data_IF_445701728761
#
_entry.id   IF_445701728761
#
_cell.length_a   1.000
_cell.length_b   1.000
_cell.length_c   1.000
_cell.angle_alpha   90.00
_cell.angle_beta   90.00
_cell.angle_gamma   90.00
#
_symmetry.space_group_name_H-M   'P 1'
#
loop_
_entity.id
_entity.type
_entity.pdbx_description
1 polymer ?
#
# COMPACT_ATOMS: atom_id res chain seq x y z
N UNK A 1 23.41 5.82 -1.51
CA UNK A 1 23.14 4.46 -1.33
C UNK A 1 23.51 3.87 -2.28
N UNK A 2 23.67 2.52 -1.70
CA UNK A 2 23.86 1.23 -2.53
C UNK A 2 23.59 0.01 -1.46
N UNK A 3 22.94 -1.33 -2.20
CA UNK A 3 22.08 -2.67 -1.96
C UNK A 3 23.41 -3.58 -1.53
N UNK A 4 23.40 -4.36 -0.44
CA UNK A 4 24.45 -4.85 -0.37
C UNK A 4 24.39 -6.51 -0.27
N UNK A 5 23.10 -6.98 0.13
CA UNK A 5 22.48 -8.25 0.03
C UNK A 5 22.53 -9.14 -1.40
N UNK A 6 22.60 -10.89 -1.27
CA UNK A 6 22.36 -11.02 -2.42
C UNK A 6 21.07 -10.38 -3.08
N UNK A 7 21.71 -10.20 -4.93
CA UNK A 7 19.88 -9.92 -5.62
C UNK A 7 19.87 -8.77 -5.35
N UNK A 8 20.79 -7.42 -4.33
CA UNK A 8 20.00 -6.47 -4.26
C UNK A 8 21.06 -5.68 -5.41
N UNK A 9 20.62 -5.48 -6.84
CA UNK A 9 21.61 -4.34 -7.32
C UNK A 9 21.54 -2.98 -7.36
N UNK A 10 20.77 -2.18 -6.32
CA UNK A 10 20.49 -1.03 -6.35
C UNK A 10 21.47 -0.13 -6.14
N UNK A 11 21.66 0.99 -6.92
CA UNK A 11 22.44 1.87 -6.46
C UNK A 11 22.52 3.15 -6.73
N UNK A 12 21.45 4.01 -5.54
CA UNK A 12 20.76 5.71 -5.98
C UNK A 12 21.32 6.96 -5.04
N UNK A 13 21.11 7.79 -5.40
CA UNK A 13 21.67 8.85 -4.15
C UNK A 13 19.89 9.59 -4.04
N UNK A 14 20.07 9.98 -2.40
CA UNK A 14 18.56 10.52 -2.52
C UNK A 14 18.29 11.62 -2.69
N UNK A 15 17.02 11.78 -3.63
CA UNK A 15 16.35 13.15 -3.94
C UNK A 15 15.68 13.95 -2.87
N UNK A 16 16.11 15.38 -2.50
CA UNK A 16 15.39 15.98 -1.21
C UNK A 16 15.23 15.09 -0.45
N UNK A 17 16.38 14.13 0.36
CA UNK A 17 16.37 13.63 1.71
C UNK A 17 15.66 12.84 1.56
N UNK A 18 15.15 12.07 0.40
CA UNK A 18 14.69 10.61 -0.16
C UNK A 18 14.88 9.47 -1.55
N UNK A 19 14.59 8.53 -0.72
CA UNK A 19 14.29 7.53 -1.47
C UNK A 19 13.55 6.20 -1.28
N UNK A 20 13.21 5.45 -2.34
CA UNK A 20 12.23 4.30 -2.23
C UNK A 20 13.96 2.83 -2.37
N UNK A 21 13.01 2.02 -0.76
CA UNK A 21 13.72 0.96 -0.83
C UNK A 21 13.26 -0.67 -0.85
N UNK A 22 13.82 -1.34 -1.10
CA UNK A 22 12.67 -2.34 -0.92
C UNK A 22 13.40 -3.14 -0.05
N UNK A 23 12.85 -4.26 0.47
CA UNK A 23 13.36 -5.29 1.91
C UNK A 23 14.64 -5.46 1.16
N UNK A 24 16.19 -5.23 1.68
CA UNK A 24 17.24 -5.89 1.73
C UNK A 24 17.89 -4.89 2.66
N UNK A 25 19.75 -5.18 2.71
CA UNK A 25 20.03 -4.41 3.39
C UNK A 25 21.29 -3.34 2.20
N UNK A 26 21.52 -2.10 2.90
CA UNK A 26 22.10 -0.77 2.09
C UNK A 26 22.82 0.08 3.12
N UNK A 27 23.81 0.32 2.73
CA UNK A 27 25.00 0.95 2.41
C UNK A 27 24.61 2.58 2.20
N UNK A 28 24.46 3.37 3.38
CA UNK A 28 24.15 4.98 2.89
C UNK A 28 25.38 5.53 3.79
N UNK A 29 25.64 6.63 2.79
CA UNK A 29 26.75 7.28 3.12
C UNK A 29 26.07 9.03 2.42
N UNK A 30 27.24 9.81 3.30
CA UNK A 30 26.89 11.44 2.94
C UNK A 30 27.54 11.22 0.82
N UNK A 31 27.22 12.77 0.29
CA UNK A 31 27.44 12.71 -0.60
C UNK A 31 28.75 13.18 -0.52
N UNK A 32 29.69 12.55 -1.87
CA UNK A 32 31.19 12.19 -2.34
C UNK A 32 32.24 11.10 -1.06
N UNK A 33 31.27 10.49 -0.42
CA UNK A 33 32.25 9.77 0.73
C UNK A 33 32.06 8.20 0.15
N UNK A 34 32.85 7.26 0.19
CA UNK A 34 33.34 6.13 -0.48
C UNK A 34 32.73 4.91 0.37
N UNK A 35 31.91 4.33 0.14
CA UNK A 35 31.74 2.96 0.93
C UNK A 35 32.37 2.06 0.36
N UNK A 36 33.49 2.19 -0.18
CA UNK A 36 33.96 0.52 -1.15
C UNK A 36 34.63 -0.46 0.10
N UNK A 37 34.71 0.12 1.29
CA UNK A 37 35.40 -0.94 2.07
C UNK A 37 34.56 -1.59 3.24
N UNK A 38 33.16 -1.44 2.43
CA UNK A 38 32.04 -2.46 3.73
C UNK A 38 31.30 -3.08 2.00
N UNK A 39 31.66 -4.35 2.48
CA UNK A 39 31.24 -5.73 1.39
C UNK A 39 29.94 -6.40 2.13
N UNK A 40 29.61 -7.51 1.22
CA UNK A 40 28.53 -7.99 1.87
C UNK A 40 29.18 -9.26 3.04
N UNK A 41 30.63 -9.00 2.51
CA UNK A 41 31.04 -10.28 3.81
C UNK A 41 32.32 -9.40 4.93
N UNK A 42 31.40 -7.68 5.32
CA UNK A 42 31.76 -7.15 6.33
C UNK A 42 31.74 -7.47 7.63
N UNK A 43 31.89 -7.70 8.50
CA UNK A 43 31.40 -8.19 10.08
C UNK A 43 31.00 -7.30 10.66
N UNK A 44 29.67 -7.05 11.16
CA UNK A 44 29.27 -6.07 12.44
C UNK A 44 28.41 -7.29 13.60
N UNK A 45 29.43 -7.22 14.27
CA UNK A 45 28.77 -7.58 15.79
C UNK A 45 29.37 -9.16 14.89
N UNK A 46 28.46 -10.41 15.54
CA UNK A 46 28.21 -11.50 15.48
C UNK A 46 27.32 -11.62 14.08
N UNK A 47 27.23 -11.07 12.84
CA UNK A 47 26.77 -10.98 11.53
C UNK A 47 27.67 -10.59 10.81
N UNK A 48 27.69 -10.96 9.29
CA UNK A 48 27.95 -10.08 8.26
C UNK A 48 27.14 -9.35 7.59
N UNK A 49 27.41 -7.58 7.41
CA UNK A 49 26.68 -6.59 6.62
C UNK A 49 25.82 -7.64 5.71
N UNK A 50 26.14 -8.21 4.36
CA UNK A 50 24.62 -8.90 3.90
C UNK A 50 24.25 -10.00 3.73
N UNK A 51 24.04 -10.56 5.28
CA UNK A 51 23.13 -11.11 5.86
C UNK A 51 21.60 -10.54 5.68
N UNK A 52 20.81 -11.49 4.95
CA UNK A 52 19.35 -10.44 4.63
C UNK A 52 18.76 -11.82 4.77
N UNK A 53 17.62 -12.17 5.43
CA UNK A 53 16.98 -13.11 5.58
C UNK A 53 15.36 -12.89 5.67
N UNK A 54 15.02 -12.27 4.45
CA UNK A 54 13.54 -12.23 4.58
C UNK A 54 12.46 -13.66 4.57
N UNK A 55 11.67 -13.26 6.07
CA UNK A 55 10.57 -14.85 5.82
C UNK A 55 9.85 -15.06 4.43
N UNK A 56 9.45 -16.16 4.08
CA UNK A 56 8.84 -16.60 3.56
C UNK A 56 7.47 -16.02 3.10
N UNK A 57 7.01 -15.31 1.48
CA UNK A 57 5.87 -14.30 1.84
C UNK A 57 4.68 -15.26 2.30
N UNK A 58 4.00 -14.80 3.31
CA UNK A 58 2.73 -15.89 4.25
C UNK A 58 1.51 -15.20 2.54
N UNK A 59 1.06 -16.54 2.16
CA UNK A 59 0.07 -16.53 0.90
C UNK A 59 -1.27 -16.02 2.12
N UNK A 60 -1.55 -15.28 2.28
CA UNK A 60 -2.88 -14.47 3.10
C UNK A 60 -4.13 -14.32 1.79
N UNK A 61 -5.12 -14.83 1.89
CA UNK A 61 -6.19 -14.62 1.45
C UNK A 61 -6.54 -13.07 1.33
N UNK A 62 -7.17 -11.82 0.49
CA UNK A 62 -7.16 -11.05 0.43
C UNK A 62 -8.33 -11.19 1.76
N UNK A 63 -8.27 -9.85 2.85
CA UNK A 63 -8.97 -9.34 3.95
C UNK A 63 -9.77 -8.01 4.09
N UNK A 64 -10.57 -7.70 4.11
CA UNK A 64 -11.32 -6.36 4.73
C UNK A 64 -11.38 -6.28 5.80
N UNK A 65 -11.45 -5.47 6.63
CA UNK A 65 -11.77 -4.73 7.91
C UNK A 65 -12.33 -3.58 7.52
N UNK A 66 -13.09 -3.28 7.84
CA UNK A 66 -14.54 -2.09 7.86
C UNK A 66 -15.30 -1.90 8.83
N UNK A 67 -15.23 -0.52 9.25
CA UNK A 67 -16.25 0.05 10.86
C UNK A 67 -17.13 0.61 9.66
N UNK A 68 -18.50 0.06 9.37
CA UNK A 68 -19.79 1.15 8.72
C UNK A 68 -19.88 1.99 9.83
N UNK A 69 -20.31 3.21 9.25
CA UNK A 69 -20.46 4.73 9.69
C UNK A 69 -21.90 4.34 10.10
N UNK A 70 -22.99 4.75 11.40
CA UNK A 70 -24.30 3.94 11.64
C UNK A 70 -24.97 5.67 10.76
N UNK A 71 -24.55 6.66 10.56
CA UNK A 71 -25.39 7.56 9.87
C UNK A 71 -24.46 8.69 9.62
N UNK A 72 -24.56 9.26 8.73
CA UNK A 72 -24.34 10.60 7.57
C UNK A 72 -25.00 11.76 7.49
N UNK A 73 -24.08 12.48 7.20
CA UNK A 73 -24.70 14.11 7.24
C UNK A 73 -25.33 14.41 5.80
N UNK A 74 -26.58 14.04 5.29
CA UNK A 74 -26.78 14.44 3.79
C UNK A 74 -26.63 15.68 3.54
N UNK A 75 -26.38 15.32 2.15
CA UNK A 75 -25.61 16.86 1.02
C UNK A 75 -24.05 16.64 1.03
N UNK A 76 -23.65 15.95 2.26
CA UNK A 76 -21.98 15.87 2.36
C UNK A 76 -21.75 14.85 1.21
N UNK A 77 -20.37 15.35 1.25
CA UNK A 77 -19.65 14.06 1.06
C UNK A 77 -18.97 13.22 1.91
N UNK A 78 -18.95 12.05 1.72
CA UNK A 78 -18.97 10.66 2.54
C UNK A 78 -17.78 10.27 2.57
N UNK A 79 -16.20 10.02 3.18
CA UNK A 79 -15.64 9.32 3.30
C UNK A 79 -15.54 8.29 3.58
N UNK A 80 -15.43 6.93 2.92
CA UNK A 80 -15.68 5.63 3.26
C UNK A 80 -14.06 4.84 3.53
N UNK A 81 -13.69 4.21 4.58
CA UNK A 81 -12.26 3.76 4.72
C UNK A 81 -12.35 2.53 5.13
N UNK A 82 -11.75 1.89 4.78
CA UNK A 82 -11.13 0.20 5.40
C UNK A 82 -9.39 0.24 5.29
N UNK A 83 -9.19 -1.29 5.91
CA UNK A 83 -7.98 -1.92 6.12
C UNK A 83 -8.55 -3.20 4.78
N UNK A 84 -7.39 -2.74 3.59
CA UNK A 84 -7.39 -4.35 2.72
C UNK A 84 -6.02 -4.50 2.79
N UNK A 85 -5.74 -5.80 3.27
CA UNK A 85 -4.27 -6.59 3.00
C UNK A 85 -4.75 -7.72 2.06
N UNK A 86 -3.42 -8.49 1.15
CA UNK A 86 -3.44 -9.27 0.24
C UNK A 86 -3.71 -8.57 -0.89
N UNK A 87 -3.85 -7.60 -1.18
CA UNK A 87 -4.04 -6.77 -2.58
C UNK A 87 -2.41 -6.58 -3.49
N UNK A 88 -2.40 -6.72 -4.48
CA UNK A 88 -1.43 -6.46 -5.36
C UNK A 88 -1.14 -5.11 -6.12
N UNK A 89 0.18 -4.78 -6.57
CA UNK A 89 0.09 -3.27 -7.06
C UNK A 89 -1.00 -3.33 -8.42
N UNK A 90 -1.21 -4.52 -8.96
CA UNK A 90 -2.37 -4.37 -9.98
C UNK A 90 -3.22 -4.92 -10.07
N UNK A 91 -3.45 -5.25 -8.45
CA UNK A 91 -5.41 -5.01 -8.39
C UNK A 91 -6.03 -3.77 -8.61
N UNK A 92 -7.34 -3.97 -8.73
CA UNK A 92 -8.20 -2.79 -8.66
C UNK A 92 -9.51 -2.65 -7.76
N UNK A 93 -9.39 -1.58 -6.63
CA UNK A 93 -10.32 -0.97 -5.32
C UNK A 93 -11.19 -0.27 -5.75
N UNK A 94 -12.82 -0.67 -5.39
CA UNK A 94 -13.90 -0.09 -5.70
C UNK A 94 -14.69 -0.26 -4.59
N UNK A 95 -15.74 1.07 -4.39
CA UNK A 95 -15.96 0.99 -3.41
C UNK A 95 -17.43 1.23 -4.41
N UNK A 96 -18.52 -0.18 -4.42
CA UNK A 96 -19.72 0.29 -5.34
C UNK A 96 -20.72 1.15 -4.31
N UNK A 97 -21.11 2.10 -4.78
CA UNK A 97 -22.25 2.75 -3.75
C UNK A 97 -23.41 2.95 -4.61
N UNK A 98 -24.75 2.62 -3.68
CA UNK A 98 -26.37 2.95 -4.26
C UNK A 98 -27.11 3.43 -3.28
N UNK A 99 -27.72 3.96 -3.52
CA UNK A 99 -28.76 5.01 -2.67
C UNK A 99 -29.71 3.71 -3.00
N UNK A 100 -30.63 3.93 -2.26
CA UNK A 100 -32.21 2.62 -2.10
C UNK A 100 -33.33 3.44 -3.52
N UNK A 101 -33.02 4.40 -3.34
CA UNK A 101 -33.53 4.74 -5.35
C UNK A 101 -32.61 5.35 -6.10
N UNK A 102 -31.56 5.04 -6.01
CA UNK A 102 -30.30 5.76 -6.95
C UNK A 102 -29.66 4.79 -7.98
N UNK A 103 -29.27 5.65 -8.48
CA UNK A 103 -28.05 4.97 -9.76
C UNK A 103 -27.11 4.45 -8.57
N UNK A 104 -26.83 2.90 -8.70
CA UNK A 104 -25.44 2.36 -8.45
C UNK A 104 -24.44 3.04 -9.28
N UNK A 105 -23.18 3.38 -8.13
CA UNK A 105 -22.42 4.21 -8.77
C UNK A 105 -20.59 3.61 -8.49
N UNK A 106 -19.82 3.22 -9.12
CA UNK A 106 -18.74 2.70 -8.84
C UNK A 106 -17.47 3.51 -8.36
N UNK A 107 -17.01 3.94 -7.38
CA UNK A 107 -16.00 5.07 -7.16
C UNK A 107 -14.72 4.23 -7.00
N UNK A 108 -13.50 4.53 -7.20
CA UNK A 108 -12.09 4.08 -7.18
C UNK A 108 -11.93 4.71 -5.51
N UNK A 109 -11.51 3.25 -5.17
CA UNK A 109 -10.32 3.70 -3.84
C UNK A 109 -8.94 3.80 -4.21
N UNK A 110 -8.58 4.50 -3.37
CA UNK A 110 -7.25 4.58 -3.25
C UNK A 110 -6.08 4.55 -2.01
N UNK A 111 -5.39 4.03 -1.99
CA UNK A 111 -4.10 3.60 -1.30
C UNK A 111 -3.78 4.87 -0.54
N UNK A 112 -4.12 5.27 0.76
CA UNK A 112 -3.45 6.38 1.40
C UNK A 112 -2.12 6.02 2.51
N UNK A 113 -2.42 5.15 3.03
CA UNK A 113 -1.25 4.29 3.79
C UNK A 113 -1.47 3.01 4.24
N UNK A 114 -0.04 1.92 4.76
CA UNK A 114 -0.45 0.65 4.73
C UNK A 114 -1.46 0.43 5.11
N UNK A 115 -2.13 -1.04 4.00
CA UNK A 115 -3.45 -1.58 3.62
C UNK A 115 -4.44 -0.49 3.80
N UNK A 116 -4.26 0.82 4.13
CA UNK A 116 -5.49 1.82 4.36
C UNK A 116 -6.01 2.33 2.79
N UNK A 117 -7.40 2.08 2.72
CA UNK A 117 -7.95 2.65 1.24
C UNK A 117 -9.55 3.27 1.92
N UNK A 118 -9.88 4.22 0.84
CA UNK A 118 -10.37 5.14 0.85
C UNK A 118 -11.21 5.55 -0.68
N UNK A 119 -12.67 6.06 -0.27
CA UNK A 119 -13.54 6.56 -1.25
C UNK A 119 -13.94 7.61 -0.69
N UNK A 120 -14.50 8.23 -1.32
CA UNK A 120 -15.49 9.82 -0.97
C UNK A 120 -16.78 9.33 -2.01
N UNK A 121 -17.81 9.42 -0.88
CA UNK A 121 -19.14 9.43 -1.79
C UNK A 121 -19.57 10.73 -1.97
N UNK A 122 -19.80 11.32 -3.53
CA UNK A 122 -19.86 12.58 -3.38
C UNK A 122 -21.38 12.80 -2.99
N UNK A 123 -21.60 14.24 -2.74
CA UNK A 123 -22.53 14.66 -1.85
C UNK A 123 -24.05 14.28 -2.67
N UNK A 124 -24.30 14.10 -4.13
CA UNK A 124 -24.92 14.31 -4.75
C UNK A 124 -25.64 12.57 -4.61
N UNK A 125 -24.75 11.51 -4.18
CA UNK A 125 -25.18 10.14 -3.77
C UNK A 125 -25.72 10.38 -2.46
N UNK A 126 -25.29 11.36 -1.20
CA UNK A 126 -25.33 11.16 -0.13
C UNK A 126 -26.59 12.07 0.17
N UNK A 127 -28.00 11.80 -0.35
CA UNK A 127 -29.21 12.31 0.55
C UNK A 127 -29.94 11.90 0.87
N UNK A 128 -31.37 12.35 1.86
CA UNK A 128 -31.47 11.81 2.95
C UNK A 128 -32.50 10.34 2.42
N UNK A 129 -32.23 9.15 2.85
CA UNK A 129 -32.60 7.80 3.22
C UNK A 129 -31.05 6.73 3.53
N UNK A 130 -31.22 5.79 3.22
CA UNK A 130 -30.00 4.30 3.38
C UNK A 130 -29.19 4.83 1.60
N UNK A 131 -27.66 4.79 2.48
CA UNK A 131 -26.91 4.53 1.61
C UNK A 131 -26.47 2.97 1.71
N UNK A 132 -26.43 2.14 0.64
CA UNK A 132 -25.92 0.86 0.75
C UNK A 132 -24.45 0.98 0.34
N UNK A 133 -23.44 0.20 -0.19
CA UNK A 133 -22.67 0.27 -0.18
C UNK A 133 -21.58 -1.05 -0.28
N UNK A 134 -20.84 -1.84 -1.30
CA UNK A 134 -19.44 -2.53 -1.23
C UNK A 134 -18.52 -2.09 -1.31
N UNK A 135 -17.31 -2.94 -0.62
CA UNK A 135 -15.75 -2.72 -0.87
C UNK A 135 -15.60 -3.87 -2.06
N UNK A 136 -15.25 -3.45 -3.24
CA UNK A 136 -14.86 -4.85 -4.10
C UNK A 136 -13.34 -4.74 -4.40
N UNK A 137 -12.84 -5.86 -3.92
CA UNK A 137 -11.39 -6.04 -4.89
C UNK A 137 -11.37 -7.00 -5.70
N UNK A 138 -11.01 -6.44 -6.88
CA UNK A 138 -10.77 -6.85 -8.55
C UNK A 138 -9.47 -7.68 -8.39
N UNK A 139 -9.01 -8.78 -8.32
CA UNK A 139 -7.94 -9.19 -9.04
C UNK A 139 -7.25 -9.09 -10.48
N UNK A 140 -6.30 -8.91 -10.39
CA UNK A 140 -6.07 -8.26 -12.03
C UNK A 140 -5.70 -9.47 -12.28
N UNK A 141 -5.97 -10.48 -14.04
CA UNK A 141 -5.71 -11.30 -14.55
C UNK A 141 -4.32 -12.33 -14.24
N UNK A 142 -4.86 -13.44 -13.69
CA UNK A 142 -3.08 -13.89 -13.41
C UNK A 142 -2.76 -14.12 -14.48
N UNK A 143 -1.27 -13.94 -14.53
CA UNK A 143 -0.58 -14.23 -16.00
C UNK A 143 -0.31 -16.01 -15.97
N UNK A 144 -1.34 -16.64 -16.94
CA UNK A 144 -0.80 -18.30 -16.89
C UNK A 144 0.54 -18.49 -17.43
#
# INVERSE_FOLDING_TARGET
MRGLNVGNTMQTQATNGRTTVRPGVYLLAAGGKSTNRYTAQSTFHQTKLGEFAAPAPTKIAPQVLHVPMAQVSAGQPVRITARLTGAEPQDSIFLVAQHYYGRTQVLPMTTTSYATVEATVPAELAYPGLLRYWIVLKKAPSKR
#
